data_IF_771383736564
#
_entry.id   IF_771383736564
#
_cell.length_a   1.000
_cell.length_b   1.000
_cell.length_c   1.000
_cell.angle_alpha   90.00
_cell.angle_beta   90.00
_cell.angle_gamma   90.00
#
_symmetry.space_group_name_H-M   'P 1'
#
loop_
_entity.id
_entity.type
_entity.pdbx_description
1 polymer ?
#
# COMPACT_ATOMS: atom_id res chain seq x y z
N UNK A 1 -20.59 12.76 2.88
CA UNK A 1 -19.07 11.85 2.29
C UNK A 1 -20.43 10.69 2.58
N UNK A 2 -20.73 10.14 1.52
CA UNK A 2 -21.44 8.81 1.21
C UNK A 2 -20.46 7.82 2.17
N UNK A 3 -21.26 7.24 2.75
CA UNK A 3 -20.35 5.98 3.70
C UNK A 3 -20.17 4.97 2.49
N UNK A 4 -20.84 4.77 1.34
CA UNK A 4 -20.58 4.04 0.42
C UNK A 4 -19.34 3.50 0.23
N UNK A 5 -18.84 4.59 -0.23
CA UNK A 5 -16.85 4.61 -0.80
C UNK A 5 -15.91 4.11 0.77
N UNK A 6 -16.42 3.44 1.53
CA UNK A 6 -15.14 3.39 2.84
C UNK A 6 -14.39 1.95 2.13
N UNK A 7 -13.13 2.40 2.44
CA UNK A 7 -11.73 1.33 2.42
C UNK A 7 -11.69 0.70 3.34
N UNK A 8 -11.35 -0.57 3.96
CA UNK A 8 -10.82 -0.50 5.13
C UNK A 8 -10.04 -2.16 5.41
N UNK A 9 -9.38 -2.29 6.14
CA UNK A 9 -8.32 -3.13 6.33
C UNK A 9 -7.54 -3.52 7.25
N UNK A 10 -7.03 -4.61 7.15
CA UNK A 10 -6.48 -5.80 8.62
C UNK A 10 -5.30 -6.37 8.15
N UNK A 11 -4.16 -6.36 8.91
CA UNK A 11 -2.81 -6.75 8.43
C UNK A 11 -2.58 -7.88 10.19
N UNK A 12 -2.14 -8.80 9.60
CA UNK A 12 -1.28 -9.26 11.04
C UNK A 12 0.42 -10.08 10.23
N UNK A 13 1.11 -9.76 11.02
CA UNK A 13 2.41 -10.35 10.54
C UNK A 13 3.68 -10.85 11.59
N UNK A 14 3.99 -11.81 11.70
CA UNK A 14 5.08 -12.36 12.67
C UNK A 14 5.93 -12.61 12.10
N UNK A 15 7.21 -12.90 13.11
CA UNK A 15 8.73 -13.51 12.83
C UNK A 15 8.44 -15.14 12.30
N UNK A 16 8.75 -15.90 11.33
CA UNK A 16 9.33 -17.29 10.97
C UNK A 16 10.39 -17.68 10.24
N UNK A 17 11.08 -18.27 11.33
CA UNK A 17 12.56 -18.76 11.33
C UNK A 17 13.29 -17.52 10.69
N UNK A 18 14.08 -17.32 9.13
CA UNK A 18 14.82 -16.33 8.99
C UNK A 18 13.75 -15.47 8.11
N UNK A 19 12.77 -15.38 8.47
CA UNK A 19 11.78 -14.42 7.88
C UNK A 19 10.74 -13.89 8.35
N UNK A 20 9.70 -13.51 7.78
CA UNK A 20 8.42 -13.21 8.57
C UNK A 20 7.49 -13.57 7.74
N UNK A 21 6.34 -14.01 8.09
CA UNK A 21 4.83 -14.42 7.37
C UNK A 21 4.13 -13.54 7.79
N UNK A 22 2.88 -13.45 6.71
CA UNK A 22 1.84 -12.00 6.77
C UNK A 22 0.33 -12.75 6.09
N UNK A 23 -0.16 -11.55 7.01
CA UNK A 23 -1.82 -12.41 6.34
C UNK A 23 -2.60 -10.44 6.05
N UNK A 24 -2.96 -10.39 5.16
CA UNK A 24 -3.94 -9.19 5.15
C UNK A 24 -5.54 -9.96 4.69
N UNK A 25 -6.28 -8.76 4.80
CA UNK A 25 -7.33 -8.34 4.12
C UNK A 25 -8.10 -7.28 4.05
N UNK A 26 -8.53 -6.44 3.12
CA UNK A 26 -9.50 -5.42 3.05
C UNK A 26 -10.80 -5.34 1.75
N UNK A 27 -11.58 -4.41 1.99
CA UNK A 27 -13.00 -4.17 1.74
C UNK A 27 -12.38 -2.82 1.45
N UNK A 28 -13.55 -2.67 0.24
CA UNK A 28 -13.57 -1.73 0.02
C UNK A 28 -15.12 -1.39 -1.42
N UNK A 29 -15.76 -0.63 -0.74
CA UNK A 29 -17.23 -0.26 -1.25
C UNK A 29 -18.39 -0.96 -0.77
N UNK A 30 -19.56 -1.13 -1.32
CA UNK A 30 -20.53 -1.09 -0.28
C UNK A 30 -21.18 -2.16 -1.00
N UNK A 31 -21.97 -3.00 0.06
CA UNK A 31 -22.81 -4.49 -0.30
C UNK A 31 -23.64 -4.63 -1.16
N UNK A 32 -24.44 -3.47 -1.08
CA UNK A 32 -25.32 -3.11 -2.17
C UNK A 32 -25.06 -2.61 -3.62
N UNK A 33 -23.67 -1.97 -3.84
CA UNK A 33 -23.84 -1.77 -5.10
C UNK A 33 -22.26 -2.34 -6.07
N UNK A 34 -21.48 -2.26 -5.13
CA UNK A 34 -20.14 -3.04 -5.66
C UNK A 34 -18.96 -3.25 -4.35
N UNK A 35 -18.62 -3.73 -4.35
CA UNK A 35 -18.04 -4.13 -3.25
C UNK A 35 -17.14 -5.30 -3.69
N UNK A 36 -15.06 -5.04 -3.75
CA UNK A 36 -13.98 -5.52 -4.06
C UNK A 36 -13.80 -6.18 -2.44
N UNK A 37 -13.40 -7.09 -1.98
CA UNK A 37 -12.45 -8.05 -1.35
C UNK A 37 -10.98 -8.32 -1.49
N UNK A 38 -10.19 -8.27 -0.90
CA UNK A 38 -8.78 -8.72 -0.96
C UNK A 38 -8.02 -9.76 0.41
N UNK A 39 -7.70 -10.72 0.15
CA UNK A 39 -6.73 -11.34 1.12
C UNK A 39 -5.63 -12.04 0.62
N UNK A 40 -4.57 -11.32 1.48
CA UNK A 40 -3.33 -11.84 1.05
C UNK A 40 -2.22 -12.54 2.34
N UNK A 41 -1.67 -13.45 1.34
CA UNK A 41 -0.59 -14.10 1.98
C UNK A 41 0.81 -13.82 1.79
N UNK A 42 1.50 -13.14 2.73
CA UNK A 42 2.97 -12.99 2.17
C UNK A 42 3.70 -13.69 3.02
N UNK A 43 5.55 -13.89 2.22
CA UNK A 43 6.01 -14.56 2.79
C UNK A 43 7.60 -13.38 2.87
N UNK A 44 8.26 -12.76 3.71
CA UNK A 44 9.66 -11.93 3.26
C UNK A 44 10.36 -12.36 4.26
N UNK A 45 11.72 -12.27 3.60
CA UNK A 45 13.05 -12.83 4.25
C UNK A 45 14.17 -11.76 3.41
N UNK A 46 14.92 -11.88 4.80
CA UNK A 46 16.40 -10.85 4.51
C UNK A 46 17.26 -11.52 3.99
N UNK A 47 17.95 -11.19 2.81
CA UNK A 47 19.22 -11.75 1.96
C UNK A 47 20.81 -10.57 2.13
N UNK A 48 20.80 -11.42 3.95
CA UNK A 48 22.08 -11.14 4.42
C UNK A 48 21.71 -9.41 4.83
N UNK A 49 22.60 -8.60 5.04
CA UNK A 49 22.20 -7.64 5.85
C UNK A 49 21.57 -6.26 5.04
N UNK A 50 21.75 -6.33 3.97
CA UNK A 50 21.17 -5.17 3.01
C UNK A 50 20.06 -5.06 1.99
N UNK A 51 19.85 -6.78 1.61
CA UNK A 51 18.84 -7.18 1.03
C UNK A 51 17.44 -7.66 1.75
N UNK A 52 16.41 -7.12 1.00
CA UNK A 52 14.86 -7.82 1.60
C UNK A 52 14.39 -8.34 0.30
N UNK A 53 13.79 -9.37 0.22
CA UNK A 53 13.11 -9.76 -0.48
C UNK A 53 11.82 -10.15 -0.31
N UNK A 54 10.29 -10.27 -0.40
CA UNK A 54 8.66 -10.65 -0.36
C UNK A 54 8.15 -11.00 -1.58
N UNK A 55 7.33 -11.99 -0.78
CA UNK A 55 6.43 -12.45 -2.34
C UNK A 55 5.16 -12.30 -1.62
N UNK A 56 4.09 -12.06 -2.45
CA UNK A 56 2.28 -12.60 -1.67
C UNK A 56 2.05 -12.85 -3.08
N UNK A 57 0.49 -13.71 -2.53
CA UNK A 57 -0.40 -14.45 -3.10
C UNK A 57 -2.24 -13.20 -2.96
N UNK A 58 -2.36 -13.12 -3.57
CA UNK A 58 -3.76 -12.09 -3.51
C UNK A 58 -5.36 -12.93 -4.53
N UNK A 59 -6.61 -13.48 -3.28
CA UNK A 59 -7.46 -13.36 -3.79
C UNK A 59 -8.05 -12.24 -3.39
N UNK A 60 -8.56 -11.87 -4.92
CA UNK A 60 -9.38 -10.89 -5.49
C UNK A 60 -10.95 -11.36 -6.06
N UNK A 61 -11.84 -10.73 -4.77
CA UNK A 61 -13.12 -11.04 -5.34
C UNK A 61 -13.97 -9.94 -5.30
N UNK A 62 -14.47 -9.89 -6.23
CA UNK A 62 -15.09 -8.78 -6.45
C UNK A 62 -17.21 -9.07 -7.15
N UNK A 63 -18.00 -8.19 -5.99
CA UNK A 63 -19.55 -8.46 -5.95
C UNK A 63 -20.01 -7.25 -7.01
N UNK A 64 -20.53 -7.22 -7.72
CA UNK A 64 -21.55 -6.13 -8.65
C UNK A 64 -23.18 -6.38 -7.89
N UNK A 65 -23.54 -5.82 -7.32
CA UNK A 65 -24.95 -5.45 -7.04
C UNK A 65 -25.74 -7.30 -7.10
N UNK A 66 -27.14 -7.32 -6.27
CA UNK A 66 -27.45 -7.95 -6.17
C UNK A 66 -27.94 -8.75 -7.09
N UNK A 67 -27.88 -8.89 -8.56
CA UNK A 67 -28.59 -9.59 -9.57
C UNK A 67 -27.49 -9.44 -10.65
N UNK A 68 -25.81 -8.94 -10.42
CA UNK A 68 -24.65 -9.13 -11.77
C UNK A 68 -23.97 -10.15 -11.49
N UNK A 69 -23.87 -10.85 -9.77
CA UNK A 69 -22.87 -11.89 -9.29
C UNK A 69 -22.01 -11.48 -9.27
N UNK A 70 -20.94 -12.58 -8.83
CA UNK A 70 -19.78 -12.22 -7.89
C UNK A 70 -18.39 -13.02 -9.24
N UNK A 71 -17.65 -12.34 -8.96
CA UNK A 71 -15.91 -12.74 -10.06
C UNK A 71 -14.75 -13.07 -9.02
N UNK A 72 -13.76 -13.74 -9.19
CA UNK A 72 -12.62 -13.46 -8.08
C UNK A 72 -11.37 -13.96 -8.94
N UNK A 73 -10.16 -13.50 -8.86
CA UNK A 73 -9.42 -14.24 -9.27
C UNK A 73 -8.13 -14.11 -7.76
N UNK A 74 -6.74 -14.92 -8.61
CA UNK A 74 -5.77 -14.48 -8.00
C UNK A 74 -4.64 -14.03 -8.37
N UNK A 75 -3.80 -13.27 -7.58
CA UNK A 75 -2.81 -12.40 -8.61
C UNK A 75 -1.62 -12.94 -7.03
N UNK A 76 -0.55 -12.55 -8.11
CA UNK A 76 1.07 -12.75 -7.40
C UNK A 76 1.46 -11.39 -7.33
N UNK A 77 2.57 -10.99 -5.98
CA UNK A 77 3.38 -9.95 -5.72
C UNK A 77 4.78 -10.49 -5.40
N UNK A 78 5.77 -9.74 -5.96
CA UNK A 78 6.92 -9.66 -5.98
C UNK A 78 7.62 -8.06 -5.20
N UNK A 79 8.35 -8.34 -4.08
CA UNK A 79 8.69 -6.86 -3.67
C UNK A 79 10.16 -6.76 -3.46
N UNK A 80 11.72 -6.10 -3.76
CA UNK A 80 12.66 -6.19 -3.11
C UNK A 80 12.79 -4.74 -2.25
N UNK A 81 14.16 -4.90 -1.82
CA UNK A 81 14.02 -3.81 -0.44
C UNK A 81 15.72 -4.04 -1.07
N UNK A 82 16.45 -2.87 -0.57
CA UNK A 82 17.74 -2.63 -0.96
C UNK A 82 18.12 -1.60 0.07
N UNK A 83 19.13 -1.94 0.84
CA UNK A 83 20.18 -0.72 1.58
C UNK A 83 21.08 -0.09 0.80
N UNK A 84 21.81 0.72 -0.21
CA UNK A 84 22.85 0.81 -0.69
C UNK A 84 23.59 1.53 0.41
N UNK A 85 23.49 2.70 1.08
CA UNK A 85 24.17 3.10 1.93
C UNK A 85 23.72 3.43 3.49
N UNK A 86 23.67 4.04 4.34
CA UNK A 86 23.05 3.61 5.81
C UNK A 86 21.78 4.81 5.75
N UNK A 87 21.93 6.16 4.81
CA UNK A 87 21.01 6.73 4.62
C UNK A 87 20.28 6.51 3.14
N UNK A 88 20.61 5.58 2.37
CA UNK A 88 19.84 5.96 1.05
C UNK A 88 19.23 4.00 0.93
N UNK A 89 17.85 4.20 0.77
CA UNK A 89 17.44 2.85 0.19
C UNK A 89 16.76 2.94 -0.94
N UNK A 90 16.54 1.62 -1.83
CA UNK A 90 15.71 1.76 -2.72
C UNK A 90 14.82 0.14 -2.66
N UNK A 91 14.05 0.54 -3.58
CA UNK A 91 12.95 -0.44 -3.51
C UNK A 91 12.17 -0.89 -4.77
N UNK A 92 11.95 -2.09 -5.45
CA UNK A 92 11.38 -2.53 -6.48
C UNK A 92 10.07 -3.71 -5.84
N UNK A 93 8.63 -2.75 -6.60
CA UNK A 93 7.55 -3.76 -6.57
C UNK A 93 7.11 -4.18 -7.93
N UNK A 94 6.46 -5.68 -7.78
CA UNK A 94 5.91 -5.98 -9.08
C UNK A 94 4.26 -6.26 -8.81
N UNK A 95 3.45 -5.61 -9.04
CA UNK A 95 2.05 -6.21 -8.65
C UNK A 95 1.30 -7.23 -9.96
N UNK A 96 0.91 -8.15 -9.98
CA UNK A 96 0.56 -9.21 -10.96
C UNK A 96 0.67 -9.38 -12.10
N UNK A 97 1.81 -9.70 -11.67
CA UNK A 97 3.29 -10.34 -13.36
C UNK A 97 2.53 -11.48 -13.48
N UNK A 98 1.47 -12.75 -13.08
CA UNK A 98 0.64 -13.45 -13.70
C UNK A 98 0.10 -13.00 -14.22
N UNK A 99 -0.56 -11.25 -14.89
CA UNK A 99 -1.49 -11.13 -15.26
C UNK A 99 -2.79 -11.34 -15.67
N UNK A 100 -3.53 -11.90 -14.15
CA UNK A 100 -4.59 -12.44 -14.03
C UNK A 100 -5.67 -11.55 -14.52
N UNK A 101 -6.53 -12.03 -15.17
CA UNK A 101 -8.07 -11.66 -14.86
C UNK A 101 -9.22 -12.18 -14.49
N UNK A 102 -10.28 -11.29 -13.88
CA UNK A 102 -11.39 -11.72 -13.35
C UNK A 102 -12.13 -12.47 -14.74
N UNK A 103 -13.29 -13.04 -13.63
CA UNK A 103 -13.67 -14.51 -15.15
C UNK A 103 -14.78 -13.27 -14.75
N UNK A 104 -15.77 -14.12 -15.65
CA UNK A 104 -17.41 -13.77 -15.63
C UNK A 104 -16.94 -12.93 -17.39
N UNK A 105 -18.40 -12.40 -17.68
CA UNK A 105 -18.76 -11.92 -18.68
C UNK A 105 -17.54 -10.84 -19.55
N UNK A 106 -17.48 -9.88 -18.89
CA UNK A 106 -16.09 -8.95 -18.76
C UNK A 106 -15.07 -9.64 -19.33
N UNK A 107 -14.45 -10.54 -18.52
CA UNK A 107 -13.16 -10.85 -18.96
C UNK A 107 -12.07 -9.66 -18.07
N UNK A 108 -12.00 -8.92 -17.37
CA UNK A 108 -11.12 -7.87 -17.11
C UNK A 108 -10.36 -7.89 -16.69
N UNK A 109 -9.07 -7.21 -17.49
CA UNK A 109 -7.65 -7.49 -16.53
C UNK A 109 -7.59 -6.96 -15.35
N UNK A 110 -6.90 -7.81 -14.51
CA UNK A 110 -6.52 -7.08 -13.30
C UNK A 110 -5.42 -5.91 -13.48
N UNK A 111 -4.94 -4.96 -13.02
CA UNK A 111 -3.74 -3.80 -13.54
C UNK A 111 -2.79 -4.58 -13.20
N UNK A 112 -1.54 -4.86 -13.93
CA UNK A 112 0.05 -5.41 -14.18
C UNK A 112 0.75 -4.01 -13.75
N UNK A 113 1.26 -3.36 -12.23
CA UNK A 113 1.86 -2.12 -11.91
C UNK A 113 3.43 -2.59 -11.63
N UNK A 114 4.37 -1.88 -11.88
CA UNK A 114 5.53 -1.86 -11.80
C UNK A 114 5.41 -0.74 -10.69
N UNK A 115 6.24 -0.62 -8.99
CA UNK A 115 6.91 0.45 -8.73
C UNK A 115 8.49 0.41 -8.82
N UNK A 116 8.76 1.80 -8.75
CA UNK A 116 9.96 2.09 -8.15
C UNK A 116 9.98 2.81 -7.49
N UNK A 117 10.91 2.52 -6.20
CA UNK A 117 11.27 4.23 -5.28
C UNK A 117 12.30 3.99 -4.35
N UNK A 118 12.74 4.90 -4.02
CA UNK A 118 14.23 5.71 -2.95
C UNK A 118 13.57 6.41 -1.76
N UNK A 119 13.89 5.79 -0.74
CA UNK A 119 14.22 6.56 0.38
C UNK A 119 15.63 7.07 1.13
N UNK A 120 15.71 8.78 1.01
CA UNK A 120 16.96 8.78 1.74
C UNK A 120 16.52 9.85 3.19
N UNK A 121 17.10 9.50 4.11
CA UNK A 121 17.64 9.33 5.68
C UNK A 121 18.51 10.83 5.57
N UNK A 122 17.83 12.05 5.91
CA UNK A 122 18.31 13.22 5.50
C UNK A 122 19.33 13.85 6.82
N UNK A 123 18.59 13.43 7.94
CA UNK A 123 18.91 13.27 9.37
C UNK A 123 17.85 12.35 10.14
N UNK A 124 18.01 11.87 11.25
CA UNK A 124 17.06 10.99 12.66
C UNK A 124 15.79 11.76 11.94
N UNK A 125 15.85 12.90 11.98
CA UNK A 125 14.61 13.87 12.17
C UNK A 125 14.00 13.85 10.46
N UNK A 126 14.75 13.88 9.38
CA UNK A 126 14.12 14.02 8.16
C UNK A 126 13.93 13.07 6.82
N UNK A 127 13.24 12.35 6.71
CA UNK A 127 13.27 10.81 5.76
C UNK A 127 12.39 11.69 4.24
N UNK A 128 13.10 12.04 3.03
CA UNK A 128 12.45 11.95 1.79
C UNK A 128 11.86 10.60 1.15
N UNK A 129 11.21 10.72 0.25
CA UNK A 129 10.81 9.48 -0.41
C UNK A 129 10.27 9.59 -1.76
N UNK A 130 10.47 9.26 -2.89
CA UNK A 130 10.35 9.19 -4.18
C UNK A 130 9.76 7.95 -4.58
N UNK A 131 8.93 7.65 -5.85
CA UNK A 131 8.10 6.68 -6.63
C UNK A 131 7.47 7.23 -7.80
N UNK A 132 7.76 6.04 -8.57
CA UNK A 132 6.92 6.08 -10.11
C UNK A 132 6.53 4.69 -9.63
N UNK A 133 5.32 4.39 -10.18
CA UNK A 133 4.40 3.47 -10.74
C UNK A 133 3.91 3.63 -11.92
N UNK A 134 4.53 2.43 -12.95
CA UNK A 134 4.11 2.25 -14.13
C UNK A 134 2.88 0.72 -14.03
N UNK A 135 2.11 1.37 -14.53
CA UNK A 135 0.90 0.32 -15.31
C UNK A 135 0.93 0.19 -16.45
N UNK A 136 1.23 -1.45 -16.81
CA UNK A 136 0.88 -1.86 -18.57
C UNK A 136 0.30 -0.44 -19.42
N UNK A 137 -0.91 -0.29 -18.84
CA UNK A 137 -2.24 0.57 -19.89
C UNK A 137 -1.76 1.87 -19.62
N UNK A 138 -1.26 1.94 -18.51
CA UNK A 138 -1.90 3.43 -18.13
C UNK A 138 -0.27 4.97 -18.16
N UNK A 139 0.01 5.78 -17.92
CA UNK A 139 1.07 6.92 -17.90
C UNK A 139 1.52 7.02 -16.93
N UNK A 140 2.97 7.08 -16.51
CA UNK A 140 3.40 6.66 -15.09
C UNK A 140 2.64 7.57 -14.31
N UNK A 141 2.86 7.28 -12.88
CA UNK A 141 2.27 7.84 -11.56
C UNK A 141 3.53 8.28 -10.65
N UNK A 142 3.59 9.62 -10.52
CA UNK A 142 5.03 10.01 -9.69
C UNK A 142 4.90 10.48 -8.83
N UNK A 143 5.43 9.54 -7.14
CA UNK A 143 4.74 10.68 -5.92
C UNK A 143 6.29 10.88 -5.38
N UNK A 144 5.81 12.32 -4.64
CA UNK A 144 7.02 12.39 -3.71
C UNK A 144 6.83 12.71 -2.36
N UNK A 145 7.33 12.40 -1.28
CA UNK A 145 7.08 12.52 -0.04
C UNK A 145 8.66 12.99 1.26
N UNK A 146 7.46 14.26 2.19
CA UNK A 146 8.59 14.15 3.55
C UNK A 146 7.65 13.54 4.45
N UNK A 147 8.85 12.84 5.37
CA UNK A 147 8.44 12.79 6.86
C UNK A 147 9.50 13.69 7.66
N UNK A 148 8.83 14.39 8.57
CA UNK A 148 9.52 14.87 9.22
C UNK A 148 8.83 14.87 11.10
N UNK A 149 10.38 14.14 12.01
CA UNK A 149 10.27 13.62 13.39
C UNK A 149 10.17 14.86 14.40
N UNK A 150 9.45 16.21 14.27
CA UNK A 150 9.75 17.42 15.64
C UNK A 150 10.20 16.61 16.90
N UNK A 151 9.59 15.29 16.92
CA UNK A 151 9.79 14.80 18.48
C UNK A 151 9.58 13.23 18.35
N UNK A 152 10.29 12.38 19.17
CA UNK A 152 10.61 11.21 18.92
C UNK A 152 9.32 10.34 19.14
N UNK A 153 8.26 11.03 19.40
CA UNK A 153 6.80 10.07 18.91
C UNK A 153 6.00 10.92 18.64
N UNK A 154 6.21 12.16 18.02
CA UNK A 154 5.22 12.66 16.51
C UNK A 154 5.76 12.85 15.62
N UNK A 155 5.47 11.92 14.19
CA UNK A 155 5.58 12.37 12.65
C UNK A 155 4.47 13.07 12.00
N UNK A 156 5.22 14.09 11.05
CA UNK A 156 4.58 15.10 10.66
C UNK A 156 5.02 15.09 9.24
N UNK A 157 3.83 14.66 8.17
CA UNK A 157 3.95 13.62 6.77
C UNK A 157 3.71 14.74 5.72
N UNK A 158 4.05 14.96 4.38
CA UNK A 158 3.24 15.69 3.39
C UNK A 158 3.87 15.18 2.50
N UNK A 159 3.25 15.26 1.25
CA UNK A 159 3.39 14.72 -0.10
C UNK A 159 2.62 15.00 -1.31
N UNK A 160 3.07 14.97 -2.39
CA UNK A 160 2.12 15.08 -3.26
C UNK A 160 2.28 14.02 -4.38
N UNK A 161 1.26 14.01 -5.46
CA UNK A 161 1.62 12.93 -6.72
C UNK A 161 0.55 13.17 -7.77
N UNK A 162 1.54 12.94 -8.80
CA UNK A 162 0.38 13.22 -10.09
C UNK A 162 -0.14 12.12 -10.81
N UNK A 163 -1.23 12.62 -11.67
CA UNK A 163 -1.85 12.00 -12.27
C UNK A 163 -3.11 11.30 -11.65
N UNK A 164 -4.18 11.60 -10.88
CA UNK A 164 -4.30 13.11 -10.70
C UNK A 164 -3.37 13.76 -9.80
N UNK A 165 -3.13 15.07 -9.90
CA UNK A 165 -2.69 15.13 -9.23
C UNK A 165 -3.13 15.70 -7.62
N UNK A 166 -2.73 14.74 -6.29
CA UNK A 166 -3.48 15.27 -5.04
C UNK A 166 -1.96 15.40 -4.04
N UNK A 167 -2.45 16.35 -3.57
CA UNK A 167 -1.72 16.67 -2.33
C UNK A 167 -2.22 15.86 -1.20
N UNK A 168 -1.07 15.28 -0.08
CA UNK A 168 -1.10 14.71 0.79
C UNK A 168 -0.93 15.34 2.11
N UNK A 169 -1.21 15.10 3.42
CA UNK A 169 -0.89 15.24 4.42
C UNK A 169 -1.40 14.66 5.89
N UNK A 170 -0.05 14.20 6.91
CA UNK A 170 -0.75 13.41 8.12
C UNK A 170 0.28 13.37 8.98
N UNK A 171 -0.54 13.41 10.28
CA UNK A 171 0.44 13.15 11.52
C UNK A 171 0.28 11.62 12.23
N UNK A 172 1.62 11.39 12.82
CA UNK A 172 1.18 9.99 13.33
C UNK A 172 2.11 10.38 14.74
N UNK A 173 1.26 9.41 15.82
CA UNK A 173 2.17 9.81 17.59
C UNK A 173 2.24 7.74 17.43
N UNK A 174 3.86 8.09 17.81
CA UNK A 174 4.37 6.52 18.41
C UNK A 174 4.37 6.06 19.70
N UNK A 175 3.97 5.63 20.81
CA UNK A 175 4.04 5.20 22.04
C UNK A 175 4.64 4.13 22.14
N UNK A 176 5.47 3.81 22.25
CA UNK A 176 5.64 2.07 22.38
C UNK A 176 5.69 1.35 21.63
N UNK A 177 4.91 0.51 21.81
CA UNK A 177 4.80 -0.56 20.54
C UNK A 177 3.48 -0.35 19.71
N UNK A 178 2.24 1.10 20.64
CA UNK A 178 1.24 1.87 19.46
C UNK A 178 1.75 3.01 18.58
N UNK A 179 1.10 2.92 17.11
CA UNK A 179 1.37 4.04 16.40
C UNK A 179 -0.10 4.10 15.74
N UNK A 180 -0.77 5.59 15.94
CA UNK A 180 -1.60 6.06 15.77
C UNK A 180 -1.85 6.75 14.78
N UNK A 181 -2.24 6.68 13.13
CA UNK A 181 -1.71 7.87 12.01
C UNK A 181 -3.03 8.60 11.82
N UNK A 182 -3.46 9.73 11.61
CA UNK A 182 -4.37 10.40 10.69
C UNK A 182 -3.82 11.44 9.78
N UNK A 183 -4.44 11.05 8.18
CA UNK A 183 -3.58 11.70 6.96
C UNK A 183 -5.09 12.21 6.13
N UNK A 184 -4.78 13.11 5.65
CA UNK A 184 -5.99 13.31 4.42
C UNK A 184 -4.94 13.47 2.53
N UNK A 185 -6.04 13.12 2.85
CA UNK A 185 -5.89 13.22 0.80
C UNK A 185 -6.73 14.24 0.14
N UNK A 186 -5.94 15.23 -0.15
CA UNK A 186 -6.90 16.00 -1.01
C UNK A 186 -6.91 16.24 -2.59
N UNK A 187 -7.95 16.02 -3.35
CA UNK A 187 -8.51 16.34 -5.31
C UNK A 187 -8.80 17.14 -5.19
N UNK A 188 -8.61 17.82 -5.99
CA UNK A 188 -9.23 19.17 -6.72
C UNK A 188 -10.91 18.77 -7.38
N UNK A 189 -10.96 17.63 -7.52
CA UNK A 189 -12.10 17.69 -8.11
C UNK A 189 -13.32 16.47 -7.21
N UNK A 190 -12.61 15.53 -6.20
CA UNK A 190 -12.87 14.51 -5.39
C UNK A 190 -13.55 15.46 -3.86
N UNK A 191 -12.31 16.79 -3.67
CA UNK A 191 -12.42 16.97 -2.23
C UNK A 191 -11.49 16.06 -1.32
N UNK A 192 -11.68 15.86 -0.39
CA UNK A 192 -10.88 15.25 0.82
C UNK A 192 -11.39 14.39 1.25
N UNK A 193 -10.07 13.17 1.94
CA UNK A 193 -10.54 11.90 1.53
C UNK A 193 -9.85 11.89 3.40
N UNK A 194 -10.24 11.51 4.03
CA UNK A 194 -9.57 11.24 5.57
C UNK A 194 -9.36 10.29 5.52
N UNK A 195 -7.88 9.36 6.35
CA UNK A 195 -7.80 7.81 7.03
C UNK A 195 -7.20 7.96 7.74
N UNK A 196 -7.34 7.37 8.72
CA UNK A 196 -7.12 6.75 10.25
C UNK A 196 -6.65 5.04 9.80
N UNK A 197 -5.51 5.17 10.67
CA UNK A 197 -4.28 3.73 10.97
C UNK A 197 -4.32 3.58 12.21
N UNK A 198 -3.83 2.43 12.92
CA UNK A 198 -3.68 2.16 13.51
C UNK A 198 -2.40 0.68 14.12
N UNK A 199 -1.71 1.13 14.11
CA UNK A 199 -0.39 -0.15 14.25
C UNK A 199 -0.02 -0.47 16.06
N UNK A 200 0.48 -1.92 16.33
CA UNK A 200 0.37 -2.17 17.35
C UNK A 200 1.57 -3.04 16.88
N UNK A 201 2.74 -3.45 17.58
CA UNK A 201 4.31 -4.05 17.58
C UNK A 201 4.26 -4.59 19.18
N UNK A 202 3.86 -6.24 18.61
CA UNK A 202 4.06 -6.90 20.01
C UNK A 202 5.59 -7.35 19.95
N UNK A 203 6.34 -6.83 21.28
CA UNK A 203 7.43 -6.88 22.06
C UNK A 203 8.02 -8.40 22.22
#
# INVERSE_FOLDING_TARGET
>A
LSSDLAMQGLAFAMPLGKGCIAVNGGSFGSTGLFAQQRYGLAYAMRLGQRLRVGVQLDYLNLRFGENYGKTGTVTAEVGLQAKLTDHLWIAAHLYNPNRARLGGPYNERVPTVFSAGLGYTFSERVVLCAQVDKDIDLPERYHVGIEYRPANVLYVRAGVSSRPVQGHGGVGVRIKGLEIDLAVAARSQLGITPMFNLNYRFE
#
